data_IF_423856459212
#
_entry.id   IF_423856459212
#
_cell.length_a   1.000
_cell.length_b   1.000
_cell.length_c   1.000
_cell.angle_alpha   90.00
_cell.angle_beta   90.00
_cell.angle_gamma   90.00
#
_symmetry.space_group_name_H-M   'P 1'
#
loop_
_entity.id
_entity.type
_entity.pdbx_description
1 polymer ?
#
# COMPACT_ATOMS: atom_id res chain seq x y z
N UNK A 1 -24.36 10.14 -51.63
CA UNK A 1 -22.98 9.67 -51.41
C UNK A 1 -23.19 8.55 -50.39
N UNK A 2 -22.96 7.49 -50.50
CA UNK A 2 -24.37 5.87 -49.54
C UNK A 2 -22.09 6.01 -48.80
N UNK A 3 -21.97 5.74 -47.81
CA UNK A 3 -21.27 5.65 -47.04
C UNK A 3 -21.57 4.19 -46.50
N UNK A 4 -20.42 3.28 -46.65
CA UNK A 4 -20.97 1.85 -46.47
C UNK A 4 -21.01 1.49 -45.06
N UNK A 5 -22.33 0.84 -44.73
CA UNK A 5 -22.79 0.56 -43.10
C UNK A 5 -21.24 0.02 -42.29
N UNK A 6 -20.45 -0.57 -43.17
CA UNK A 6 -19.32 -1.08 -42.41
C UNK A 6 -18.16 -0.29 -42.13
N UNK A 7 -18.02 1.21 -42.34
CA UNK A 7 -17.42 1.88 -42.05
C UNK A 7 -17.78 2.67 -40.68
N UNK A 8 -19.12 3.08 -40.83
CA UNK A 8 -19.65 3.59 -39.67
C UNK A 8 -19.36 2.65 -38.31
N UNK A 9 -19.87 1.58 -38.29
CA UNK A 9 -19.35 0.55 -37.53
C UNK A 9 -18.04 0.74 -36.76
N UNK A 10 -16.90 0.75 -37.49
CA UNK A 10 -15.81 0.64 -37.39
C UNK A 10 -14.98 2.01 -36.80
N UNK A 11 -15.68 2.98 -36.95
CA UNK A 11 -15.70 3.96 -36.54
C UNK A 11 -15.88 4.27 -35.04
N UNK A 12 -16.62 3.64 -34.74
CA UNK A 12 -17.48 3.80 -33.05
C UNK A 12 -16.16 2.60 -32.46
N UNK A 13 -16.06 1.42 -33.30
CA UNK A 13 -15.21 0.46 -32.80
C UNK A 13 -13.91 0.81 -31.83
N UNK A 14 -13.99 1.77 -32.39
CA UNK A 14 -12.33 2.11 -31.84
C UNK A 14 -12.31 2.91 -30.50
N UNK A 15 -13.53 4.39 -30.33
CA UNK A 15 -13.20 4.64 -29.76
C UNK A 15 -14.43 4.46 -28.24
N UNK A 16 -15.27 3.23 -28.57
CA UNK A 16 -15.91 2.29 -27.53
C UNK A 16 -14.89 1.06 -26.95
N UNK A 17 -13.79 1.06 -27.18
CA UNK A 17 -12.75 0.09 -26.91
C UNK A 17 -12.23 1.11 -25.77
N UNK A 18 -11.66 2.08 -26.13
CA UNK A 18 -10.43 2.83 -25.54
C UNK A 18 -11.45 3.38 -24.58
N UNK A 19 -13.20 4.34 -24.80
CA UNK A 19 -13.49 4.55 -23.37
C UNK A 19 -13.79 3.29 -22.42
N UNK A 20 -13.50 1.65 -22.96
CA UNK A 20 -13.96 0.97 -22.09
C UNK A 20 -12.32 0.40 -21.21
N UNK A 21 -11.79 0.36 -21.74
CA UNK A 21 -9.95 0.31 -21.22
C UNK A 21 -10.07 1.58 -20.54
N UNK A 22 -9.91 2.81 -20.75
CA UNK A 22 -9.88 3.93 -19.75
C UNK A 22 -10.78 3.94 -18.62
N UNK A 23 -11.82 3.41 -18.41
CA UNK A 23 -12.50 2.40 -17.02
C UNK A 23 -12.05 1.90 -16.28
N UNK A 24 -11.01 0.61 -16.75
CA UNK A 24 -10.53 -0.16 -15.82
C UNK A 24 -9.82 0.09 -14.84
N UNK A 25 -9.00 1.40 -14.68
CA UNK A 25 -8.33 2.02 -13.65
C UNK A 25 -9.22 2.55 -12.68
N UNK A 26 -10.55 2.68 -12.89
CA UNK A 26 -11.53 3.14 -11.35
C UNK A 26 -12.22 1.47 -11.03
N UNK A 27 -11.67 0.74 -11.60
CA UNK A 27 -12.14 -0.71 -10.98
C UNK A 27 -10.62 -1.63 -10.44
N UNK A 28 -9.47 -0.48 -10.35
CA UNK A 28 -8.21 -0.62 -9.55
C UNK A 28 -8.97 -0.07 -8.14
N UNK A 29 -9.51 -0.79 -6.90
CA UNK A 29 -10.00 -1.26 -5.92
C UNK A 29 -8.10 -1.25 -5.16
N UNK A 30 -7.58 -0.34 -4.85
CA UNK A 30 -6.18 -0.73 -3.57
C UNK A 30 -6.75 -1.44 -2.84
N UNK A 31 -6.10 -2.59 -2.60
CA UNK A 31 -6.17 -3.65 -1.61
C UNK A 31 -6.14 -2.79 -0.14
N UNK A 32 -7.08 -3.52 0.64
CA UNK A 32 -7.41 -2.70 1.73
C UNK A 32 -6.49 -2.65 2.47
N UNK A 33 -5.82 -1.85 3.78
CA UNK A 33 -4.40 -1.74 4.12
C UNK A 33 -4.80 -2.44 5.02
N UNK A 34 -4.18 -3.75 5.01
CA UNK A 34 -4.54 -4.86 6.05
C UNK A 34 -3.06 -4.69 7.11
N UNK A 35 -1.88 -4.04 7.07
CA UNK A 35 -0.73 -4.23 7.36
C UNK A 35 0.22 -3.38 7.40
N UNK A 36 0.90 -2.39 8.40
CA UNK A 36 2.04 -1.75 8.23
C UNK A 36 3.14 -2.31 8.99
N UNK A 37 4.22 -2.19 7.62
CA UNK A 37 5.36 -3.24 8.36
C UNK A 37 6.44 -2.11 8.47
N UNK A 38 7.24 -1.67 10.27
CA UNK A 38 8.17 -0.84 10.14
C UNK A 38 8.61 -1.79 10.44
N UNK A 39 9.82 -1.59 9.73
CA UNK A 39 11.80 -1.93 9.83
C UNK A 39 12.05 -1.00 10.74
N UNK A 40 13.39 -1.39 11.95
CA UNK A 40 13.65 -1.02 12.84
C UNK A 40 15.47 -1.00 13.16
N UNK A 41 16.17 -0.44 12.67
CA UNK A 41 17.56 -1.08 12.99
C UNK A 41 17.76 -1.14 14.84
N UNK A 42 18.19 -2.79 15.30
CA UNK A 42 18.53 -2.92 16.22
C UNK A 42 19.61 -2.16 16.75
N UNK A 43 19.40 -1.27 17.34
CA UNK A 43 20.71 -0.69 18.21
C UNK A 43 21.08 -1.04 19.73
N UNK A 44 20.22 -2.23 20.22
CA UNK A 44 20.04 -2.86 21.61
C UNK A 44 21.59 -3.81 21.69
N UNK A 45 22.68 -3.06 22.35
CA UNK A 45 23.37 -4.38 22.98
C UNK A 45 23.15 -5.73 23.70
N UNK A 46 22.24 -5.21 24.29
CA UNK A 46 21.36 -6.68 24.98
C UNK A 46 20.21 -7.42 24.51
N UNK A 47 20.00 -8.23 25.23
CA UNK A 47 18.73 -9.32 24.23
C UNK A 47 17.47 -8.69 24.13
N UNK A 48 16.90 -7.64 24.65
CA UNK A 48 16.00 -7.25 24.44
C UNK A 48 16.05 -6.04 23.03
N UNK A 49 15.25 -6.27 22.13
CA UNK A 49 15.43 -5.63 20.96
C UNK A 49 14.96 -3.81 21.12
N UNK A 50 15.43 -2.97 20.89
CA UNK A 50 15.60 -1.27 20.85
C UNK A 50 15.97 -0.96 19.56
N UNK A 51 15.27 -0.26 18.79
CA UNK A 51 15.26 0.84 18.02
C UNK A 51 16.08 2.22 18.28
N UNK A 52 16.15 1.84 19.86
CA UNK A 52 16.97 3.43 20.54
C UNK A 52 15.40 4.27 20.67
N UNK A 53 15.73 5.42 21.67
CA UNK A 53 14.95 6.42 22.13
C UNK A 53 13.27 6.33 21.72
N UNK A 54 13.20 7.24 20.95
CA UNK A 54 11.41 7.34 20.60
C UNK A 54 10.38 6.16 19.57
N UNK A 55 11.58 4.96 18.72
CA UNK A 55 10.80 3.99 18.70
C UNK A 55 10.82 3.26 19.66
N UNK A 56 11.29 2.79 20.51
CA UNK A 56 11.09 2.43 22.07
C UNK A 56 9.51 2.96 22.84
N UNK A 57 9.68 3.77 22.83
CA UNK A 57 8.16 4.60 23.64
C UNK A 57 7.26 4.09 22.40
N UNK A 58 7.00 4.41 21.25
CA UNK A 58 6.11 4.21 20.48
C UNK A 58 5.79 2.44 20.25
N UNK A 59 6.52 1.76 20.68
CA UNK A 59 6.10 0.18 20.62
C UNK A 59 5.83 0.30 22.32
N UNK A 60 6.35 0.62 23.08
CA UNK A 60 5.70 -0.10 24.36
C UNK A 60 4.59 0.89 25.03
N UNK A 61 4.31 1.88 24.60
CA UNK A 61 3.13 2.40 24.67
C UNK A 61 1.93 2.45 23.61
N UNK A 62 2.08 1.33 22.31
CA UNK A 62 1.52 0.75 21.47
C UNK A 62 0.77 1.84 21.03
N UNK A 63 1.11 2.99 20.62
CA UNK A 63 0.71 4.26 19.93
C UNK A 63 -0.16 4.02 18.67
N UNK A 64 0.65 3.37 17.82
CA UNK A 64 0.46 3.20 16.10
C UNK A 64 -0.88 2.08 16.61
N UNK A 65 -0.47 0.92 17.13
CA UNK A 65 -1.59 -0.17 17.63
C UNK A 65 -2.93 0.50 18.01
N UNK A 66 -3.14 1.36 18.65
CA UNK A 66 -4.25 1.74 19.18
C UNK A 66 -4.76 2.87 18.02
N UNK A 67 -3.66 3.79 17.54
CA UNK A 67 -4.23 4.70 16.01
C UNK A 67 -4.70 4.25 15.14
N UNK A 68 -4.44 2.91 14.87
CA UNK A 68 -4.15 2.18 13.61
C UNK A 68 -5.73 0.82 14.41
N UNK A 69 -5.59 0.80 15.37
CA UNK A 69 -7.08 0.01 15.54
C UNK A 69 -8.84 -0.02 14.77
N UNK A 70 -8.36 0.98 14.99
CA UNK A 70 -10.31 1.97 14.37
C UNK A 70 -10.18 1.54 12.88
N UNK A 71 -9.13 1.53 12.32
CA UNK A 71 -8.97 1.42 11.18
C UNK A 71 -8.60 -0.45 10.58
N UNK A 72 -8.67 -1.05 11.57
CA UNK A 72 -8.72 -2.59 11.56
C UNK A 72 -7.09 -2.81 10.81
N UNK A 73 -6.01 -1.98 10.88
CA UNK A 73 -4.88 -2.04 10.19
C UNK A 73 -3.87 -2.51 11.58
N UNK A 74 -3.04 -3.50 11.08
CA UNK A 74 -2.39 -4.10 12.05
C UNK A 74 -0.76 -3.87 11.81
N UNK A 75 0.13 -3.32 13.38
CA UNK A 75 1.54 -2.60 13.12
C UNK A 75 2.13 -4.09 13.19
N UNK A 76 3.60 -4.35 12.37
CA UNK A 76 4.11 -5.15 12.80
C UNK A 76 5.21 -4.90 12.40
N UNK A 77 6.62 -5.13 13.66
CA UNK A 77 7.54 -4.23 14.14
C UNK A 77 8.65 -5.75 14.00
N UNK A 78 9.67 -5.03 12.90
CA UNK A 78 10.95 -6.21 12.27
C UNK A 78 11.90 -5.19 12.47
N UNK A 79 12.77 -5.99 13.61
CA UNK A 79 13.98 -5.34 14.64
C UNK A 79 15.25 -5.98 13.44
N UNK A 80 15.74 -5.39 13.31
CA UNK A 80 17.36 -5.83 11.93
C UNK A 80 18.30 -5.80 12.88
N UNK A 81 19.05 -6.69 13.27
CA UNK A 81 20.88 -6.51 13.73
C UNK A 81 21.67 -5.76 12.65
N UNK A 82 22.07 -4.48 13.17
CA UNK A 82 23.02 -4.05 11.74
C UNK A 82 23.33 -2.42 11.60
N UNK A 83 23.43 -1.73 12.52
CA UNK A 83 23.87 -0.53 12.80
C UNK A 83 24.98 -0.34 13.50
N UNK A 84 26.27 -1.21 14.26
CA UNK A 84 26.97 -1.03 14.53
C UNK A 84 28.50 -1.68 13.56
N UNK A 85 29.22 -1.10 12.81
CA UNK A 85 30.42 -1.43 11.91
C UNK A 85 31.16 -0.10 12.95
#
# INVERSE_FOLDING_TARGET
>A
MNLPFKRVISLFAAPALAGLLGCLPLLAQADELKEIRIAVPDLSAGTQHSGGGVVDVLRQQQIFEKAFADQGIKIQWNFFKGAAR
#
